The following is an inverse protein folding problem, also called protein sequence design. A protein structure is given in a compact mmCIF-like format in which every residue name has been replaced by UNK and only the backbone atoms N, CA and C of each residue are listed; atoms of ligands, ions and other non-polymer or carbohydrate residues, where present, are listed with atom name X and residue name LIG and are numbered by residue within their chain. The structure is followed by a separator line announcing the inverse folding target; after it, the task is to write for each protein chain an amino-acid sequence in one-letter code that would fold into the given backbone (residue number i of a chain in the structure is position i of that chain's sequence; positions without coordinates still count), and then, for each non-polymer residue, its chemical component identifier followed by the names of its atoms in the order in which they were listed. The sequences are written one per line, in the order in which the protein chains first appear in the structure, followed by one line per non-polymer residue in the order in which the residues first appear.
data_IF_708239498236
#
_entry.id   IF_708239498236
#
_cell.length_a   1.000
_cell.length_b   1.000
_cell.length_c   1.000
_cell.angle_alpha   90.00
_cell.angle_beta   90.00
_cell.angle_gamma   90.00
#
_symmetry.space_group_name_H-M   'P 1'
#
loop_
_entity.id
_entity.type
_entity.pdbx_description
1 polymer ?
#
# COMPACT_ATOMS: atom_id res chain seq x y z
N UNK A 1 4.98 8.24 16.87
CA UNK A 1 5.11 9.02 15.45
C UNK A 1 3.86 10.01 15.30
N UNK A 2 2.72 9.89 15.03
CA UNK A 2 1.91 11.24 14.26
C UNK A 2 1.95 11.95 15.35
N UNK A 3 1.80 12.05 16.58
CA UNK A 3 1.88 13.69 17.22
C UNK A 3 3.56 13.89 17.69
N UNK A 4 4.06 13.22 17.06
CA UNK A 4 6.07 13.47 16.72
C UNK A 4 6.05 14.36 15.35
N UNK A 5 5.10 14.43 14.46
CA UNK A 5 5.02 14.51 13.10
C UNK A 5 5.12 13.99 12.26
N UNK A 6 5.12 12.41 12.09
CA UNK A 6 5.77 11.55 11.98
C UNK A 6 4.58 11.59 10.67
N UNK A 7 4.40 11.56 8.86
CA UNK A 7 3.39 10.59 8.11
C UNK A 7 2.94 9.38 8.76
N UNK A 8 2.14 8.91 8.72
CA UNK A 8 1.74 7.55 9.02
C UNK A 8 1.66 6.70 7.22
N UNK A 9 2.21 5.91 6.90
CA UNK A 9 1.90 4.87 5.49
C UNK A 9 2.43 3.97 5.74
N UNK A 10 0.96 3.19 5.14
CA UNK A 10 1.30 1.71 5.17
C UNK A 10 1.49 0.99 4.15
N UNK A 11 2.20 0.36 3.80
CA UNK A 11 2.61 -0.61 2.58
C UNK A 11 2.03 -2.22 2.78
N UNK A 12 1.03 -2.55 1.82
CA UNK A 12 0.64 -3.91 2.01
C UNK A 12 0.58 -4.63 0.51
N UNK A 13 1.09 -5.81 0.34
CA UNK A 13 1.25 -6.81 -0.55
C UNK A 13 -0.69 -7.52 -1.02
N UNK A 14 -1.63 -7.91 -1.10
CA UNK A 14 -2.69 -8.12 -1.59
C UNK A 14 -3.08 -8.78 -2.65
N UNK A 15 -2.44 -10.26 -3.02
CA UNK A 15 -2.30 -10.79 -4.25
C UNK A 15 -3.63 -11.54 -4.58
N UNK A 16 -4.71 -11.51 -3.49
CA UNK A 16 -5.92 -12.15 -3.90
C UNK A 16 -6.27 -11.11 -4.66
N UNK A 17 -6.13 -10.13 -4.72
CA UNK A 17 -7.17 -8.81 -5.60
C UNK A 17 -6.93 -9.26 -7.16
N UNK A 18 -5.95 -9.46 -7.52
CA UNK A 18 -5.57 -10.24 -8.82
C UNK A 18 -6.12 -11.10 -8.49
N UNK A 19 -5.71 -12.38 -7.82
CA UNK A 19 -6.24 -13.68 -7.99
C UNK A 19 -7.80 -14.25 -8.75
N UNK A 20 -8.19 -13.16 -7.54
CA UNK A 20 -9.87 -13.37 -7.48
C UNK A 20 -10.56 -12.55 -8.88
N UNK A 21 -10.18 -12.31 -10.26
CA UNK A 21 -10.80 -11.46 -11.09
C UNK A 21 -11.99 -11.76 -11.57
N UNK A 22 -12.55 -12.91 -11.17
CA UNK A 22 -14.44 -12.57 -11.36
C UNK A 22 -14.93 -12.13 -9.98
N UNK A 23 -14.87 -11.79 -9.26
CA UNK A 23 -14.65 -11.49 -7.83
C UNK A 23 -14.05 -9.94 -7.24
N UNK A 24 -13.18 -9.52 -7.99
CA UNK A 24 -11.95 -8.28 -7.95
C UNK A 24 -12.79 -7.30 -7.15
N UNK A 25 -13.93 -6.99 -7.19
CA UNK A 25 -14.34 -5.73 -6.65
C UNK A 25 -14.89 -6.36 -5.27
N UNK A 26 -15.54 -7.65 -5.26
CA UNK A 26 -15.49 -7.85 -3.36
C UNK A 26 -14.58 -8.02 -2.80
N UNK A 27 -13.23 -8.72 -3.36
CA UNK A 27 -11.77 -8.54 -2.86
C UNK A 27 -11.42 -7.38 -2.23
N UNK A 28 -11.74 -6.47 -2.88
CA UNK A 28 -11.21 -4.75 -2.93
C UNK A 28 -11.93 -4.52 -2.00
N UNK A 29 -13.76 -4.22 -1.97
CA UNK A 29 -14.42 -4.06 -0.71
C UNK A 29 -13.87 -4.31 0.57
N UNK A 30 -13.39 -6.07 0.74
CA UNK A 30 -13.40 -6.38 1.58
C UNK A 30 -11.94 -6.03 2.06
N UNK A 31 -10.97 -5.83 1.76
CA UNK A 31 -9.35 -5.28 2.09
C UNK A 31 -10.07 -3.58 2.37
N UNK A 32 -10.55 -2.59 1.84
CA UNK A 32 -11.15 -1.62 2.08
C UNK A 32 -11.45 -1.26 3.33
N UNK A 33 -12.75 -1.80 3.37
CA UNK A 33 -13.49 -2.42 4.85
C UNK A 33 -12.83 -2.51 5.91
N UNK A 34 -11.64 -3.42 5.69
CA UNK A 34 -10.86 -3.50 6.78
C UNK A 34 -9.94 -2.45 7.22
N UNK A 35 -9.31 -1.99 6.44
CA UNK A 35 -8.66 -0.74 6.27
C UNK A 35 -9.35 0.42 7.11
N UNK A 36 -10.45 0.62 6.51
CA UNK A 36 -11.01 1.70 6.84
C UNK A 36 -11.66 1.57 8.47
N UNK A 37 -11.82 0.05 8.83
CA UNK A 37 -12.33 0.25 10.22
C UNK A 37 -11.33 0.37 10.80
N UNK A 38 -9.82 -0.07 10.56
CA UNK A 38 -8.67 -0.01 11.40
C UNK A 38 -8.31 1.53 11.56
N UNK A 39 -8.31 2.43 10.63
CA UNK A 39 -7.94 3.85 10.71
C UNK A 39 -9.19 4.29 11.71
N UNK A 40 -10.64 3.85 11.88
CA UNK A 40 -11.58 4.69 12.50
C UNK A 40 -11.31 4.15 13.97
N UNK A 41 -10.55 2.80 14.69
CA UNK A 41 -10.08 2.87 15.47
C UNK A 41 -9.05 3.41 15.95
N UNK A 42 -7.97 3.51 15.05
CA UNK A 42 -6.31 4.23 15.55
C UNK A 42 -6.56 6.13 15.53
N UNK A 43 -7.68 6.34 14.60
CA UNK A 43 -7.88 7.98 14.83
C UNK A 43 -7.02 9.03 14.30
N UNK A 44 -6.26 8.40 13.67
CA UNK A 44 -5.19 9.07 12.88
C UNK A 44 -5.47 8.89 11.33
N UNK A 45 -4.82 9.94 10.57
CA UNK A 45 -4.98 9.83 9.40
C UNK A 45 -3.45 9.16 8.79
N UNK A 46 -3.87 7.85 8.31
CA UNK A 46 -2.94 6.84 7.33
C UNK A 46 -3.31 7.05 6.13
N UNK A 47 -2.12 6.92 5.02
CA UNK A 47 -2.51 7.19 3.53
C UNK A 47 -1.57 5.35 2.60
N UNK A 48 -2.64 4.55 2.52
CA UNK A 48 -2.68 3.16 2.64
C UNK A 48 -2.30 3.15 0.68
N UNK A 49 -1.03 2.53 0.51
CA UNK A 49 -0.58 1.64 -0.77
C UNK A 49 -0.82 0.16 -0.74
N UNK A 50 -1.32 -0.29 -1.54
CA UNK A 50 -1.83 -1.95 -1.92
C UNK A 50 -1.36 -2.49 -3.15
N UNK A 51 -0.50 -3.26 -3.15
CA UNK A 51 0.05 -4.22 -4.27
C UNK A 51 -0.68 -5.21 -4.35
N UNK A 52 -1.31 -5.00 -5.89
CA UNK A 52 -2.59 -6.25 -5.66
C UNK A 52 -1.63 -6.96 -6.57
N UNK A 53 -0.28 -7.05 -7.24
CA UNK A 53 -0.20 -7.93 -8.52
C UNK A 53 0.76 -9.40 -7.74
N UNK A 54 0.81 -9.98 -8.38
CA UNK A 54 1.46 -11.66 -8.41
C UNK A 54 2.90 -11.57 -8.18
N UNK A 55 3.60 -11.68 -7.03
CA UNK A 55 5.01 -11.25 -7.46
C UNK A 55 5.97 -12.63 -8.58
N UNK A 56 6.90 -12.60 -9.07
CA UNK A 56 7.57 -12.68 -10.06
C UNK A 56 7.51 -14.51 -10.07
N UNK A 57 6.39 -14.86 -11.16
CA UNK A 57 6.15 -16.27 -11.88
C UNK A 57 6.98 -17.16 -12.63
N UNK A 58 6.56 -18.03 -12.94
CA UNK A 58 7.10 -18.39 -14.54
C UNK A 58 6.08 -18.36 -15.32
N UNK A 59 6.28 -16.95 -16.17
CA UNK A 59 5.38 -16.57 -17.22
C UNK A 59 4.54 -15.36 -16.94
N UNK A 60 5.07 -15.00 -15.53
CA UNK A 60 4.48 -13.52 -14.85
C UNK A 60 5.21 -12.34 -14.62
N UNK A 61 5.55 -11.67 -15.44
CA UNK A 61 6.43 -10.28 -14.56
C UNK A 61 6.44 -9.69 -13.58
N UNK A 62 7.48 -9.44 -13.05
CA UNK A 62 7.35 -9.28 -11.41
C UNK A 62 6.68 -7.81 -11.66
N UNK A 63 6.00 -7.92 -10.03
CA UNK A 63 5.41 -6.58 -9.70
C UNK A 63 6.04 -5.68 -9.23
N UNK A 64 7.25 -4.61 -9.31
CA UNK A 64 7.79 -3.52 -8.90
C UNK A 64 7.11 -3.24 -7.89
N UNK A 65 5.68 -2.80 -7.42
CA UNK A 65 5.31 -2.41 -6.66
C UNK A 65 5.32 -3.26 -5.22
N UNK A 66 5.19 -4.89 -5.61
CA UNK A 66 5.37 -5.73 -4.38
C UNK A 66 6.71 -6.05 -3.54
N UNK A 67 6.33 -5.69 -2.28
CA UNK A 67 7.40 -5.89 -1.56
C UNK A 67 8.13 -7.29 -1.69
N UNK A 68 9.20 -7.37 -1.53
CA UNK A 68 10.13 -6.27 -0.88
C UNK A 68 10.50 -5.32 -1.87
N UNK A 69 10.25 -5.59 -3.23
CA UNK A 69 10.52 -4.10 -4.42
C UNK A 69 10.23 -2.60 -3.38
N UNK A 70 10.52 -1.76 -4.10
CA UNK A 70 10.45 -0.03 -3.72
C UNK A 70 9.75 0.15 -4.39
N UNK A 71 9.15 -0.32 -5.29
CA UNK A 71 8.04 0.66 -6.36
C UNK A 71 6.98 1.31 -5.65
N UNK A 72 6.19 0.82 -4.42
CA UNK A 72 5.43 1.46 -3.33
C UNK A 72 5.88 2.88 -3.29
N UNK A 73 7.27 2.58 -2.35
CA UNK A 73 8.04 3.88 -1.53
C UNK A 73 8.18 4.97 -2.72
N UNK A 74 8.74 4.39 -4.07
CA UNK A 74 9.18 5.86 -5.21
C UNK A 74 7.91 6.16 -5.21
N UNK A 75 6.91 5.28 -5.48
CA UNK A 75 5.65 6.68 -5.79
C UNK A 75 5.00 6.89 -4.87
N UNK A 76 4.84 6.67 -3.58
CA UNK A 76 4.66 7.44 -2.55
C UNK A 76 5.85 8.71 -2.11
N UNK A 77 6.88 8.89 -2.69
CA UNK A 77 7.99 9.73 -2.33
C UNK A 77 7.53 10.55 -3.34
N UNK A 78 7.26 10.52 -4.62
CA UNK A 78 7.59 11.39 -5.71
C UNK A 78 7.13 11.77 -6.38
N UNK A 79 5.46 10.85 -6.20
CA UNK A 79 3.71 11.55 -6.50
C UNK A 79 3.21 11.95 -5.18
N UNK A 80 2.72 11.22 -3.81
CA UNK A 80 1.71 11.15 -2.77
C UNK A 80 2.47 12.26 -1.48
N UNK A 81 3.70 12.18 -1.52
CA UNK A 81 4.13 13.26 -0.66
C UNK A 81 4.04 14.88 -0.59
N UNK A 82 3.64 15.26 -1.67
CA UNK A 82 3.54 16.79 -1.85
C UNK A 82 4.76 17.63 -1.89
N UNK A 83 5.60 16.75 -3.15
CA UNK A 83 7.25 17.44 -2.79
C UNK A 83 8.02 17.19 -1.82
N UNK A 84 7.56 17.15 -0.67
CA UNK A 84 8.60 17.01 0.84
C UNK A 84 9.53 15.88 0.60
N UNK A 85 10.85 16.33 1.04
CA UNK A 85 11.76 15.24 0.53
C UNK A 85 11.62 14.44 2.18
N UNK A 86 11.89 12.68 2.34
CA UNK A 86 11.69 12.39 3.04
C UNK A 86 13.35 12.19 3.80
N UNK A 87 13.35 12.12 5.07
CA UNK A 87 15.23 11.93 5.64
C UNK A 87 14.39 10.18 5.80
N UNK A 88 15.98 9.88 4.96
CA UNK A 88 15.92 8.34 5.62
C UNK A 88 16.92 8.18 6.48
N UNK A 89 17.21 8.51 7.02
CA UNK A 89 18.08 8.82 8.19
C UNK A 89 17.46 8.95 9.72
N UNK A 90 16.57 9.10 9.47
CA UNK A 90 15.51 9.34 11.10
C UNK A 90 14.76 8.42 11.04
#
# INVERSE_FOLDING_TARGET
LYNDGYKLVIFTNESNIERWKNKRQRAVDSKVGRLDNFIECVKVPIQVFIACGTGKGKGTPDDLFRKPNSGMWWLMAEHFNSGIAIDMDQ
#
